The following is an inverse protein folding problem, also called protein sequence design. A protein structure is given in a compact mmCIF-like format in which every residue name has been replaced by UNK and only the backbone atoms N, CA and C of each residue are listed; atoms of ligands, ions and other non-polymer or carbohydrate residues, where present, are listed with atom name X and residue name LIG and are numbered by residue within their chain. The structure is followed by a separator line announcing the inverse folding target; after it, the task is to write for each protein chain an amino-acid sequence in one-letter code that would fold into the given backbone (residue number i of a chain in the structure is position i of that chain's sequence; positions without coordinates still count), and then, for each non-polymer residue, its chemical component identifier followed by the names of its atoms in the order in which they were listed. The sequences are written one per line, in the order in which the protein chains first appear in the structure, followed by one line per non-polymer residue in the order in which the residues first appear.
data_IF_323282140969
#
_entry.id   IF_323282140969
#
_cell.length_a   1.000
_cell.length_b   1.000
_cell.length_c   1.000
_cell.angle_alpha   90.00
_cell.angle_beta   90.00
_cell.angle_gamma   90.00
#
_symmetry.space_group_name_H-M   'P 1'
#
loop_
_entity.id
_entity.type
_entity.pdbx_description
1 polymer ?
#
# COMPACT_ATOMS: atom_id res chain seq x y z
N UNK A 1 -4.10 -18.12 -5.36
CA UNK A 1 -3.66 -16.62 -6.38
C UNK A 1 -2.24 -17.59 -7.07
N UNK A 2 -2.54 -18.11 -8.60
CA UNK A 2 -1.46 -18.34 -8.92
C UNK A 2 -0.57 -17.79 -9.96
N UNK A 3 1.13 -17.86 -10.50
CA UNK A 3 1.21 -17.50 -11.90
C UNK A 3 1.80 -18.23 -12.38
N UNK A 4 1.02 -17.93 -14.03
CA UNK A 4 1.94 -18.90 -14.70
C UNK A 4 2.11 -18.01 -16.08
N UNK A 5 3.13 -18.60 -16.65
CA UNK A 5 3.52 -18.21 -18.17
C UNK A 5 2.71 -17.82 -19.00
N UNK A 6 3.32 -17.08 -20.06
CA UNK A 6 1.83 -17.02 -21.09
C UNK A 6 1.87 -18.04 -21.66
N UNK A 7 1.93 -19.38 -21.42
CA UNK A 7 0.89 -20.45 -22.37
C UNK A 7 -0.17 -20.99 -21.35
N UNK A 8 0.29 -20.58 -20.11
CA UNK A 8 -1.06 -20.85 -19.20
C UNK A 8 -0.46 -22.25 -18.38
N UNK A 9 0.87 -22.00 -18.06
CA UNK A 9 1.71 -23.44 -17.51
C UNK A 9 2.57 -22.62 -16.21
N UNK A 10 2.26 -23.19 -15.08
CA UNK A 10 2.81 -22.65 -13.65
C UNK A 10 4.41 -23.35 -13.94
N UNK A 11 5.26 -23.52 -15.12
CA UNK A 11 6.54 -24.04 -14.88
C UNK A 11 6.99 -23.20 -15.08
N UNK A 12 8.92 -23.08 -14.22
CA UNK A 12 9.89 -21.99 -14.79
C UNK A 12 10.17 -21.12 -13.78
N UNK A 13 8.96 -20.34 -13.01
CA UNK A 13 8.74 -19.76 -11.94
C UNK A 13 8.60 -20.43 -10.65
N UNK A 14 10.03 -20.00 -10.02
CA UNK A 14 10.39 -20.17 -8.08
C UNK A 14 9.99 -18.70 -7.49
N UNK A 15 9.21 -18.78 -6.96
CA UNK A 15 8.86 -18.04 -5.71
C UNK A 15 9.44 -18.15 -4.68
N UNK A 16 10.74 -17.32 -3.75
CA UNK A 16 11.41 -17.53 -3.40
C UNK A 16 11.06 -16.07 -2.67
N UNK A 17 10.57 -16.41 -0.92
CA UNK A 17 10.50 -15.18 -0.56
C UNK A 17 11.86 -14.73 0.18
N UNK A 18 11.29 -12.92 0.01
CA UNK A 18 12.81 -12.46 0.66
C UNK A 18 12.25 -11.47 2.21
N UNK A 19 13.06 -11.33 3.00
CA UNK A 19 12.90 -10.79 4.07
C UNK A 19 13.17 -9.23 3.90
N UNK A 20 12.09 -8.47 4.33
CA UNK A 20 11.43 -7.43 4.78
C UNK A 20 12.79 -6.84 4.88
N UNK A 21 13.23 -6.93 6.13
CA UNK A 21 14.89 -6.25 6.13
C UNK A 21 15.90 -6.14 5.20
N UNK A 22 15.82 -6.82 4.14
CA UNK A 22 16.58 -7.04 3.17
C UNK A 22 16.19 -6.24 1.65
N UNK A 23 15.14 -5.46 1.99
CA UNK A 23 14.59 -4.25 1.10
C UNK A 23 15.39 -3.21 1.26
N UNK A 24 15.17 -2.05 0.28
CA UNK A 24 16.31 -0.94 0.30
C UNK A 24 15.06 0.28 0.99
N UNK A 25 15.32 0.75 1.10
CA UNK A 25 14.21 2.17 1.55
C UNK A 25 12.73 2.48 0.69
N UNK A 26 13.18 2.44 -0.68
CA UNK A 26 12.28 2.48 -1.57
C UNK A 26 11.43 1.34 -1.64
N UNK A 27 12.18 0.26 -2.05
CA UNK A 27 11.27 -1.07 -1.82
C UNK A 27 10.63 -1.30 -0.48
N UNK A 28 10.80 -0.96 0.67
CA UNK A 28 9.92 -0.80 1.59
C UNK A 28 8.77 -0.12 1.22
N UNK A 29 8.82 1.34 1.09
CA UNK A 29 7.93 1.57 0.77
C UNK A 29 6.94 1.52 -0.43
N UNK A 30 7.16 0.85 -1.18
CA UNK A 30 6.56 -0.07 -2.17
C UNK A 30 5.80 -1.01 -1.50
N UNK A 31 6.73 -2.10 -0.91
CA UNK A 31 6.01 -3.16 -0.34
C UNK A 31 4.86 -2.99 0.49
N UNK A 32 5.05 -1.91 1.47
CA UNK A 32 3.99 -1.28 2.56
C UNK A 32 2.79 -1.00 1.72
N UNK A 33 3.02 -0.29 0.72
CA UNK A 33 1.57 0.34 -0.01
C UNK A 33 0.94 -0.41 -0.72
N UNK A 34 1.75 -1.68 -1.25
CA UNK A 34 0.68 -2.96 -1.72
C UNK A 34 0.23 -3.78 -0.85
N UNK A 35 0.75 -3.81 0.30
CA UNK A 35 -0.02 -4.70 1.59
C UNK A 35 -0.67 -3.77 1.75
N UNK A 36 -0.66 -2.32 2.06
CA UNK A 36 -2.20 -1.71 2.65
C UNK A 36 -3.51 -1.62 1.52
N UNK A 37 -2.89 -1.11 0.15
CA UNK A 37 -4.08 -1.30 -0.90
C UNK A 37 -4.75 -2.71 -1.36
N UNK A 38 -3.72 -4.00 -0.80
CA UNK A 38 -4.46 -5.05 -0.80
C UNK A 38 -5.34 -5.59 0.04
N UNK A 39 -5.61 -5.13 1.21
CA UNK A 39 -6.02 -5.04 2.22
C UNK A 39 -7.45 -4.26 2.23
N UNK A 40 -7.06 -3.07 1.26
CA UNK A 40 -8.23 -2.27 1.57
C UNK A 40 -9.26 -2.46 0.09
N UNK A 41 -8.57 -3.69 -0.84
CA UNK A 41 -9.46 -3.93 -1.46
C UNK A 41 -10.30 -4.94 -1.28
N UNK A 42 -10.39 -5.56 -0.07
CA UNK A 42 -10.90 -6.38 0.32
C UNK A 42 -12.54 -5.66 0.45
N UNK A 43 -12.18 -4.05 1.54
CA UNK A 43 -13.50 -3.76 1.61
C UNK A 43 -14.01 -2.19 0.34
N UNK A 44 -13.16 -2.62 -0.92
CA UNK A 44 -13.99 -2.30 -2.11
C UNK A 44 -12.93 -0.98 -2.48
N UNK A 45 -11.92 -0.52 -2.20
CA UNK A 45 -11.02 0.63 -2.04
C UNK A 45 -10.26 0.10 -2.82
N UNK A 46 -10.08 1.28 -4.72
CA UNK A 46 -8.73 0.62 -5.33
C UNK A 46 -8.29 2.18 -5.07
N UNK A 47 -6.38 1.91 -4.96
CA UNK A 47 -5.74 2.93 -4.44
C UNK A 47 -4.96 3.39 -5.61
N UNK A 48 -4.44 4.60 -5.27
CA UNK A 48 -3.16 5.31 -6.41
C UNK A 48 -2.43 5.88 -5.68
N UNK A 49 -1.01 5.26 -6.05
CA UNK A 49 0.04 5.84 -5.32
C UNK A 49 0.21 7.26 -6.03
N UNK A 50 0.22 8.88 -5.19
CA UNK A 50 0.92 9.84 -5.97
C UNK A 50 2.55 9.73 -6.05
N UNK A 51 2.59 10.61 -7.28
CA UNK A 51 4.20 10.74 -7.73
C UNK A 51 4.67 11.44 -6.64
N UNK A 52 4.20 12.38 -5.87
CA UNK A 52 4.55 13.43 -5.24
C UNK A 52 3.54 13.57 -3.78
N UNK A 53 4.05 13.57 -3.04
CA UNK A 53 3.22 14.00 -1.63
C UNK A 53 2.17 15.35 -2.04
N UNK A 54 0.73 15.04 -1.91
CA UNK A 54 -0.33 15.82 -1.84
C UNK A 54 -1.40 16.14 -0.84
N UNK A 55 -0.91 17.68 0.09
CA UNK A 55 -1.34 18.08 1.14
C UNK A 55 -1.34 16.48 2.52
N UNK A 56 -0.12 15.93 2.39
CA UNK A 56 0.07 14.96 3.36
C UNK A 56 -0.21 13.85 2.96
N UNK A 57 -0.71 13.46 2.08
CA UNK A 57 -1.24 11.73 1.71
C UNK A 57 -0.46 11.31 0.81
N UNK A 58 0.43 10.28 0.92
CA UNK A 58 1.02 9.08 -0.17
C UNK A 58 0.44 8.84 -1.37
N UNK A 59 -0.99 8.53 -1.12
CA UNK A 59 -1.52 7.39 -1.82
C UNK A 59 -3.31 8.44 -1.52
N UNK A 60 -4.14 7.67 -2.63
CA UNK A 60 -5.53 7.77 -2.31
C UNK A 60 -6.70 6.39 -2.91
N UNK A 61 -6.90 6.19 -1.49
CA UNK A 61 -8.06 5.18 -1.69
C UNK A 61 -9.78 5.73 -2.09
N UNK A 62 -9.92 5.41 -3.15
CA UNK A 62 -11.70 5.65 -3.62
C UNK A 62 -12.65 4.28 -3.63
N UNK A 63 -13.70 4.49 -3.34
CA UNK A 63 -14.28 2.97 -3.19
C UNK A 63 -15.30 3.00 -4.32
N UNK A 64 -15.88 1.95 -4.20
CA UNK A 64 -16.19 1.36 -5.72
C UNK A 64 -17.67 2.52 -5.78
N UNK A 65 -18.18 2.34 -4.63
CA UNK A 65 -19.57 3.46 -5.11
C UNK A 65 -19.43 4.78 -5.55
N UNK A 66 -18.05 5.52 -5.72
CA UNK A 66 -17.52 6.79 -6.49
C UNK A 66 -17.79 7.62 -5.71
N UNK A 67 -18.15 7.42 -4.31
CA UNK A 67 -18.47 8.80 -3.41
C UNK A 67 -17.52 8.73 -2.45
N UNK A 68 -16.45 7.62 -2.16
CA UNK A 68 -16.08 7.58 -0.91
C UNK A 68 -14.17 7.93 -1.25
N UNK A 69 -13.76 8.81 -0.37
CA UNK A 69 -12.13 8.64 -1.13
C UNK A 69 -11.77 9.45 0.30
N UNK A 70 -10.01 8.58 0.75
CA UNK A 70 -9.52 8.73 1.62
C UNK A 70 -8.04 9.35 1.05
N UNK A 71 -8.00 10.05 1.70
CA UNK A 71 -6.56 10.62 2.13
C UNK A 71 -5.73 9.21 3.11
N UNK A 72 -4.50 8.55 2.34
CA UNK A 72 -3.77 8.30 3.33
C UNK A 72 -2.12 8.20 2.98
N UNK A 73 -1.83 8.83 4.51
CA UNK A 73 -0.45 8.81 4.69
C UNK A 73 0.16 7.28 5.34
N UNK A 74 1.21 6.91 4.44
CA UNK A 74 1.68 5.67 4.32
C UNK A 74 2.91 5.62 5.62
N UNK A 75 2.99 5.00 6.75
CA UNK A 75 4.00 5.12 7.70
C UNK A 75 4.70 3.75 7.79
N UNK A 76 6.24 3.97 8.42
CA UNK A 76 6.95 2.46 8.34
C UNK A 76 6.73 2.10 10.10
N UNK A 77 6.76 2.87 10.89
CA UNK A 77 6.67 2.70 12.21
C UNK A 77 5.54 3.78 12.76
N UNK A 78 4.93 3.37 14.11
CA UNK A 78 3.79 4.23 14.96
C UNK A 78 4.55 5.37 15.20
N UNK A 79 3.92 6.39 14.38
CA UNK A 79 4.42 7.65 14.60
C UNK A 79 3.34 8.67 14.45
N UNK A 80 2.83 9.54 15.41
CA UNK A 80 1.93 10.30 14.95
C UNK A 80 2.84 12.00 14.72
N UNK A 81 3.07 12.39 13.29
CA UNK A 81 3.20 14.03 13.38
C UNK A 81 1.79 15.01 13.30
N UNK A 82 2.50 16.14 14.25
CA UNK A 82 1.28 16.74 14.79
C UNK A 82 0.95 17.71 13.47
N UNK A 83 2.03 17.78 12.23
CA UNK A 83 1.73 18.87 11.18
C UNK A 83 0.43 17.72 10.17
N UNK A 84 -0.22 16.41 10.49
CA UNK A 84 -0.62 16.18 9.95
C UNK A 84 -2.50 16.30 10.41
N UNK A 85 -2.42 16.59 11.84
CA UNK A 85 -3.90 16.77 12.34
C UNK A 85 -4.73 17.72 12.02
N UNK A 86 -5.84 17.60 12.04
CA UNK A 86 -7.07 18.53 11.19
C UNK A 86 -6.89 18.68 9.83
N UNK A 87 -6.40 17.65 9.09
CA UNK A 87 -6.15 17.32 7.75
C UNK A 87 -6.82 16.39 7.33
N UNK A 88 -7.74 15.71 7.81
CA UNK A 88 -8.52 14.20 7.65
C UNK A 88 -7.89 13.74 6.61
N UNK A 89 -6.48 13.25 7.34
CA UNK A 89 -5.57 12.02 6.82
C UNK A 89 -5.63 10.91 7.46
N UNK A 90 -6.22 9.77 6.61
CA UNK A 90 -5.39 8.89 7.42
C UNK A 90 -4.59 7.85 7.44
N UNK A 91 -3.68 7.77 8.67
CA UNK A 91 -2.43 6.90 8.32
C UNK A 91 -2.57 5.41 8.36
N UNK A 92 -1.94 4.85 7.74
CA UNK A 92 -1.68 3.21 7.84
C UNK A 92 -0.12 2.95 7.90
N UNK A 93 -0.14 2.02 8.62
CA UNK A 93 1.04 1.34 8.97
C UNK A 93 0.94 -0.04 9.26
N UNK A 94 2.05 -0.75 9.50
CA UNK A 94 2.07 -2.17 9.05
C UNK A 94 1.85 -3.00 10.77
N UNK A 95 1.45 -3.55 10.36
CA UNK A 95 1.22 -4.25 11.61
C UNK A 95 2.67 -5.25 12.45
N UNK A 96 2.56 -5.20 13.18
CA UNK A 96 3.62 -5.94 13.88
C UNK A 96 2.81 -7.34 14.45
N UNK A 97 3.78 -8.16 14.01
CA UNK A 97 3.21 -9.71 14.32
C UNK A 97 4.00 -10.21 15.11
#
# INVERSE_FOLDING_TARGET
MGVRNETGEAEGLALVPIAYEKLNARQKEAFNFQKVAALLANYGFNCIKLADDWQGADFLAYHNDGEQTLKVQLKGRLTIDKKYKGKQIYMAFPMSE
#
